data_IF_523842283115
#
_entry.id   IF_523842283115
#
_cell.length_a   1.000
_cell.length_b   1.000
_cell.length_c   1.000
_cell.angle_alpha   90.00
_cell.angle_beta   90.00
_cell.angle_gamma   90.00
#
_symmetry.space_group_name_H-M   'P 1'
#
loop_
_entity.id
_entity.type
_entity.pdbx_description
1 polymer ?
#
# COMPACT_ATOMS: atom_id res chain seq x y z
N UNK A 1 4.66 27.45 -21.02
CA UNK A 1 4.18 27.61 -22.28
C UNK A 1 3.63 26.04 -22.74
N UNK A 2 3.73 25.08 -21.91
CA UNK A 2 3.45 23.97 -22.14
C UNK A 2 2.01 23.51 -21.02
N UNK A 3 2.22 24.31 -20.18
CA UNK A 3 0.74 24.76 -19.60
C UNK A 3 -0.70 25.17 -20.24
N UNK A 4 -0.06 25.92 -21.39
CA UNK A 4 -1.24 26.93 -21.92
C UNK A 4 -1.84 26.29 -22.85
N UNK A 5 -1.07 24.92 -23.77
CA UNK A 5 -1.36 24.27 -24.93
C UNK A 5 -2.51 23.25 -24.15
N UNK A 6 -2.52 23.13 -22.83
CA UNK A 6 -3.12 21.63 -22.13
C UNK A 6 -4.97 22.95 -21.96
N UNK A 7 -4.39 24.12 -22.00
CA UNK A 7 -5.86 24.93 -22.48
C UNK A 7 -7.04 25.02 -22.62
N UNK A 8 -6.45 24.58 -24.06
CA UNK A 8 -7.27 24.87 -25.17
C UNK A 8 -8.49 23.59 -25.45
N UNK A 9 -7.69 22.18 -24.58
CA UNK A 9 -8.27 20.71 -24.63
C UNK A 9 -9.25 20.41 -23.22
N UNK A 10 -9.33 21.01 -22.30
CA UNK A 10 -9.94 20.91 -21.13
C UNK A 10 -11.30 22.24 -21.46
N UNK A 11 -12.34 21.09 -21.24
CA UNK A 11 -13.59 21.78 -21.53
C UNK A 11 -13.74 22.55 -19.64
N UNK A 12 -13.21 22.25 -18.90
CA UNK A 12 -13.62 23.41 -17.59
C UNK A 12 -12.17 23.05 -16.85
N UNK A 13 -11.73 23.69 -16.97
CA UNK A 13 -9.92 24.40 -16.22
C UNK A 13 -10.62 24.22 -14.83
N UNK A 14 -9.85 23.60 -13.37
CA UNK A 14 -9.88 23.69 -12.14
C UNK A 14 -8.50 24.38 -11.82
N UNK A 15 -8.21 25.52 -11.11
CA UNK A 15 -6.79 25.35 -10.67
C UNK A 15 -6.96 25.08 -9.34
N UNK A 16 -6.18 24.39 -9.08
CA UNK A 16 -5.51 24.00 -7.81
C UNK A 16 -4.54 24.27 -7.02
N UNK A 17 -4.47 25.06 -5.99
CA UNK A 17 -3.32 25.63 -5.43
C UNK A 17 -2.35 26.62 -6.16
N UNK A 18 -2.64 27.11 -7.11
CA UNK A 18 -2.15 27.81 -7.99
C UNK A 18 -1.29 28.97 -7.12
N UNK A 19 -0.21 28.99 -8.14
CA UNK A 19 1.18 30.23 -7.33
C UNK A 19 0.16 31.64 -8.31
N UNK A 20 0.71 32.77 -7.80
CA UNK A 20 -0.04 33.81 -7.77
C UNK A 20 -0.42 34.32 -9.48
N UNK A 21 0.77 34.05 -10.48
CA UNK A 21 0.37 33.99 -11.53
C UNK A 21 -1.07 33.56 -12.13
N UNK A 22 -0.79 31.87 -11.80
CA UNK A 22 -2.01 31.15 -12.64
C UNK A 22 -3.39 31.37 -11.47
N UNK A 23 -3.40 32.34 -10.74
CA UNK A 23 -4.29 32.70 -9.84
C UNK A 23 -4.90 33.34 -10.66
N UNK A 24 -4.23 34.63 -11.14
CA UNK A 24 -4.69 35.98 -11.88
C UNK A 24 -5.27 35.47 -12.93
N UNK A 25 -4.59 34.69 -13.64
CA UNK A 25 -5.14 34.33 -15.22
C UNK A 25 -6.42 33.55 -14.80
N UNK A 26 -6.66 32.86 -14.15
CA UNK A 26 -7.92 31.81 -13.79
C UNK A 26 -9.10 33.03 -13.08
N UNK A 27 -8.87 33.49 -12.73
CA UNK A 27 -9.56 34.79 -12.07
C UNK A 27 -9.96 35.86 -13.93
N UNK A 28 -9.01 36.16 -14.68
CA UNK A 28 -9.22 36.73 -15.83
C UNK A 28 -10.02 35.88 -17.26
N UNK A 29 -9.82 34.60 -17.12
CA UNK A 29 -10.71 33.32 -17.68
C UNK A 29 -11.62 32.56 -16.93
N UNK A 30 -12.57 33.31 -15.91
CA UNK A 30 -13.55 32.71 -14.99
C UNK A 30 -13.48 31.61 -14.92
N UNK A 31 -12.15 30.98 -13.99
CA UNK A 31 -11.87 29.62 -13.87
C UNK A 31 -12.31 28.72 -12.45
N UNK A 32 -12.81 27.91 -12.38
CA UNK A 32 -13.33 27.62 -10.73
C UNK A 32 -11.13 27.62 -10.38
N UNK A 33 -11.57 27.96 -8.90
CA UNK A 33 -10.10 27.88 -7.85
C UNK A 33 -10.59 27.07 -6.95
N UNK A 34 -9.44 26.00 -6.38
CA UNK A 34 -9.59 25.71 -5.35
C UNK A 34 -8.09 25.57 -4.25
N UNK A 35 -7.91 26.40 -3.17
CA UNK A 35 -7.32 26.26 -2.46
C UNK A 35 -7.44 25.35 -1.26
N UNK A 36 -6.35 23.86 -1.55
CA UNK A 36 -6.79 23.27 -0.11
C UNK A 36 -5.45 23.54 0.79
N UNK A 37 -5.64 23.92 1.68
CA UNK A 37 -4.77 24.08 3.31
C UNK A 37 -3.49 23.08 2.66
N UNK A 38 -1.98 23.35 2.34
CA UNK A 38 -1.00 22.16 2.24
C UNK A 38 -0.92 21.64 3.48
N UNK A 39 -0.60 20.11 3.96
CA UNK A 39 -0.50 19.54 4.92
C UNK A 39 0.59 20.14 6.10
N UNK A 40 0.96 21.26 5.63
CA UNK A 40 2.21 22.10 5.81
C UNK A 40 3.85 20.46 6.02
N UNK A 41 4.84 21.10 6.32
CA UNK A 41 6.05 21.19 6.56
C UNK A 41 6.01 20.16 7.88
N UNK A 42 6.53 19.00 8.25
CA UNK A 42 6.20 18.14 8.91
C UNK A 42 7.28 18.60 10.51
N UNK A 43 6.69 18.72 11.68
CA UNK A 43 7.58 19.12 12.46
C UNK A 43 8.79 18.55 13.02
N UNK A 44 9.81 19.19 14.13
CA UNK A 44 10.68 18.11 14.22
C UNK A 44 10.00 16.96 14.97
N UNK A 45 8.83 17.67 16.20
CA UNK A 45 8.69 15.98 16.92
C UNK A 45 7.62 15.43 16.44
N UNK A 46 7.20 15.37 14.98
CA UNK A 46 6.41 14.53 14.15
C UNK A 46 7.43 13.72 13.52
N UNK A 47 8.39 13.91 13.59
CA UNK A 47 9.71 13.38 12.91
C UNK A 47 10.17 12.52 13.76
N UNK A 48 10.73 13.02 14.63
CA UNK A 48 11.28 11.90 16.03
C UNK A 48 10.08 11.44 16.62
N UNK A 49 8.92 11.46 16.74
CA UNK A 49 7.97 10.44 17.17
C UNK A 49 7.74 9.36 15.93
N UNK A 50 7.78 9.91 14.79
CA UNK A 50 7.60 9.26 13.31
C UNK A 50 8.88 7.58 13.69
N UNK A 51 10.18 8.23 13.87
CA UNK A 51 11.36 7.57 14.20
C UNK A 51 11.05 6.76 15.62
N UNK A 52 10.79 7.07 16.69
CA UNK A 52 10.70 6.41 17.73
C UNK A 52 9.55 5.35 17.37
N UNK A 53 8.74 5.70 16.81
CA UNK A 53 7.40 5.01 16.57
C UNK A 53 8.06 3.44 16.02
N UNK A 54 8.50 3.95 14.78
CA UNK A 54 9.15 2.88 13.59
C UNK A 54 10.56 2.21 14.18
N UNK A 55 11.25 2.71 15.50
CA UNK A 55 11.88 1.82 16.34
C UNK A 55 11.56 0.94 16.94
N UNK A 56 10.46 1.15 17.82
CA UNK A 56 9.69 0.90 18.90
C UNK A 56 9.32 -0.85 18.21
N UNK A 57 9.42 -0.76 16.75
CA UNK A 57 8.91 -2.38 16.06
C UNK A 57 10.29 -3.34 16.79
N UNK A 58 11.65 -3.12 16.49
CA UNK A 58 12.78 -3.57 17.48
C UNK A 58 12.76 -4.15 18.69
N UNK A 59 12.55 -2.89 19.27
CA UNK A 59 12.35 -3.08 20.90
C UNK A 59 11.52 -4.35 21.37
N UNK A 60 9.99 -3.95 20.36
CA UNK A 60 9.04 -4.85 20.60
C UNK A 60 9.05 -6.50 21.04
N UNK A 61 10.27 -6.62 19.86
CA UNK A 61 10.60 -8.14 19.63
C UNK A 61 11.60 -8.83 20.47
N UNK A 62 12.65 -7.78 20.90
CA UNK A 62 13.49 -7.72 22.14
C UNK A 62 12.52 -8.09 23.01
N UNK A 63 11.57 -7.32 23.57
CA UNK A 63 11.13 -7.43 24.68
C UNK A 63 10.04 -8.99 24.80
N UNK A 64 9.73 -9.60 23.47
CA UNK A 64 9.33 -10.65 23.11
C UNK A 64 10.30 -12.07 23.36
N UNK A 65 11.66 -11.41 23.44
CA UNK A 65 12.62 -12.48 23.51
C UNK A 65 12.63 -13.53 25.20
N UNK A 66 12.48 -12.66 26.00
CA UNK A 66 12.15 -13.40 27.27
C UNK A 66 10.64 -14.17 27.63
N UNK A 67 9.96 -13.75 27.47
CA UNK A 67 8.74 -14.30 26.96
C UNK A 67 8.56 -15.97 26.16
N UNK A 68 9.52 -16.07 25.06
CA UNK A 68 9.52 -16.54 24.45
C UNK A 68 11.17 -17.93 25.08
N UNK A 69 11.97 -17.52 26.04
CA UNK A 69 12.81 -18.12 27.26
C UNK A 69 11.93 -18.73 28.13
N UNK A 70 11.29 -18.22 28.14
CA UNK A 70 10.60 -19.06 29.40
C UNK A 70 9.04 -19.77 29.31
N UNK A 71 8.31 -19.52 28.59
CA UNK A 71 7.10 -20.14 28.01
C UNK A 71 7.45 -21.43 26.95
N UNK A 72 9.01 -21.22 25.76
CA UNK A 72 8.98 -22.30 25.02
C UNK A 72 7.95 -21.64 23.36
N UNK A 73 6.77 -20.72 23.84
CA UNK A 73 5.64 -20.82 22.95
C UNK A 73 6.20 -19.42 21.76
N UNK A 74 6.65 -20.03 20.91
CA UNK A 74 6.87 -18.57 20.09
C UNK A 74 5.56 -17.99 19.67
N UNK A 75 4.06 -18.71 19.67
CA UNK A 75 3.08 -18.21 19.10
C UNK A 75 2.74 -17.11 20.50
N UNK A 76 2.54 -17.36 21.70
CA UNK A 76 2.55 -16.59 22.48
C UNK A 76 4.16 -15.07 22.94
N UNK A 77 5.07 -15.33 22.41
CA UNK A 77 5.69 -14.09 22.34
C UNK A 77 5.93 -13.23 21.04
N UNK A 78 5.18 -13.98 19.62
CA UNK A 78 4.97 -13.37 18.66
C UNK A 78 3.38 -12.24 18.68
N UNK A 79 2.79 -12.87 19.39
CA UNK A 79 1.58 -11.91 20.19
C UNK A 79 1.81 -10.98 20.71
N UNK A 80 2.36 -10.93 22.08
CA UNK A 80 2.87 -10.00 22.57
C UNK A 80 3.91 -9.09 22.14
N UNK A 81 4.64 -9.54 21.41
CA UNK A 81 5.58 -8.59 20.46
C UNK A 81 4.93 -7.65 19.71
N UNK A 82 3.51 -7.97 18.66
CA UNK A 82 2.78 -7.70 18.40
C UNK A 82 1.87 -6.45 18.76
N UNK A 83 1.18 -6.89 20.01
CA UNK A 83 0.29 -6.23 20.74
C UNK A 83 0.76 -5.38 21.23
N UNK A 84 2.31 -5.49 21.96
CA UNK A 84 2.99 -4.30 22.56
C UNK A 84 3.53 -3.17 21.60
N UNK A 85 4.08 -3.50 20.02
CA UNK A 85 4.42 -2.21 19.39
C UNK A 85 3.02 -1.94 18.42
N UNK A 86 1.75 -2.34 18.30
CA UNK A 86 1.06 -1.66 17.85
C UNK A 86 0.67 -0.42 19.24
N UNK A 87 0.19 -1.16 20.43
CA UNK A 87 0.22 -0.14 21.77
C UNK A 87 1.31 1.14 21.78
N UNK A 88 2.56 0.99 21.76
CA UNK A 88 3.88 1.31 21.98
C UNK A 88 3.88 2.36 20.52
N UNK A 89 3.68 1.89 19.14
CA UNK A 89 3.72 2.76 18.10
C UNK A 89 2.25 3.95 18.30
N UNK A 90 1.19 3.20 18.30
CA UNK A 90 -0.25 4.23 18.41
C UNK A 90 0.21 5.28 19.69
N UNK A 91 0.61 4.72 20.47
CA UNK A 91 1.04 5.97 22.08
C UNK A 91 2.02 6.87 20.86
N UNK A 92 3.11 6.72 20.81
CA UNK A 92 4.45 7.42 20.20
C UNK A 92 3.82 8.75 19.13
N UNK A 93 2.93 7.82 18.57
CA UNK A 93 2.30 8.77 17.25
C UNK A 93 1.53 9.66 17.97
N UNK A 94 0.38 9.55 18.78
CA UNK A 94 -0.79 9.76 19.22
C UNK A 94 -1.84 9.57 18.46
N UNK A 95 -1.97 8.18 17.97
CA UNK A 95 -2.89 7.26 17.27
C UNK A 95 -4.02 7.20 18.33
N UNK A 96 -5.31 7.89 18.22
CA UNK A 96 -6.38 7.37 18.95
C UNK A 96 -7.07 6.53 17.88
N UNK A 97 -8.10 5.60 18.53
CA UNK A 97 -8.64 4.38 17.14
C UNK A 97 -10.83 5.18 18.49
N UNK A 98 -11.78 5.11 17.24
CA UNK A 98 -12.69 5.66 17.59
C UNK A 98 -13.45 4.13 16.56
N UNK A 99 -14.03 3.10 17.92
CA UNK A 99 -14.34 1.78 16.73
C UNK A 99 -15.92 1.37 17.22
N UNK A 100 -16.45 0.95 15.93
CA UNK A 100 -17.57 0.71 15.44
C UNK A 100 -18.06 -0.94 16.12
N UNK A 101 -18.23 -1.39 16.41
CA UNK A 101 -18.47 -3.10 16.16
C UNK A 101 -17.41 -3.94 16.98
N UNK A 102 -16.97 -3.38 17.37
CA UNK A 102 -15.56 -3.78 18.04
C UNK A 102 -15.88 -5.17 18.52
N UNK A 103 -16.82 -6.02 19.33
CA UNK A 103 -17.29 -7.11 18.65
C UNK A 103 -17.08 -7.95 17.88
N UNK A 104 -17.12 -7.48 16.51
CA UNK A 104 -17.23 -8.48 15.64
C UNK A 104 -15.44 -9.12 15.54
N UNK A 105 -14.85 -8.47 15.58
CA UNK A 105 -13.09 -8.21 15.98
C UNK A 105 -12.58 -10.37 16.94
N UNK A 106 -13.77 -10.25 17.65
CA UNK A 106 -13.22 -11.44 18.61
C UNK A 106 -14.46 -12.46 18.71
N UNK A 107 -15.72 -12.76 18.07
CA UNK A 107 -16.87 -12.84 17.59
C UNK A 107 -16.54 -14.54 16.79
N UNK A 108 -15.74 -14.56 15.53
CA UNK A 108 -15.44 -15.47 14.70
C UNK A 108 -14.06 -15.40 14.50
N UNK A 109 -13.64 -16.27 15.18
CA UNK A 109 -11.99 -16.48 14.55
C UNK A 109 -11.79 -18.42 14.50
N UNK A 110 -11.10 -18.45 13.88
CA UNK A 110 -10.20 -17.65 12.45
C UNK A 110 -10.95 -17.13 11.41
N UNK A 111 -10.83 -15.61 10.85
CA UNK A 111 -10.99 -14.87 9.88
C UNK A 111 -10.13 -14.39 9.33
N UNK A 112 -10.66 -13.95 7.79
CA UNK A 112 -10.58 -12.78 7.17
C UNK A 112 -10.45 -11.44 7.50
N UNK A 113 -9.59 -10.91 8.09
CA UNK A 113 -9.94 -9.22 8.28
C UNK A 113 -9.68 -8.40 6.46
N UNK A 114 -10.49 -8.26 6.60
CA UNK A 114 -10.35 -7.32 4.68
C UNK A 114 -10.66 -6.16 5.67
N UNK A 115 -9.53 -4.75 5.21
CA UNK A 115 -9.52 -3.13 5.05
C UNK A 115 -9.39 -2.77 4.06
N UNK A 116 -9.83 -1.47 3.46
CA UNK A 116 -9.84 -0.03 2.48
C UNK A 116 -8.39 0.20 3.24
N UNK A 117 -6.90 0.28 2.28
CA UNK A 117 -6.05 0.78 2.21
C UNK A 117 -5.47 1.95 1.22
N UNK A 118 -5.72 3.32 2.51
CA UNK A 118 -5.06 4.50 2.59
C UNK A 118 -3.63 5.05 2.84
N UNK A 119 -3.39 4.51 3.79
CA UNK A 119 -2.31 4.97 4.82
C UNK A 119 -1.03 3.97 4.67
N UNK A 120 0.31 4.37 5.59
CA UNK A 120 1.00 3.50 6.17
C UNK A 120 0.52 3.28 7.72
N UNK A 121 -0.78 4.02 8.09
CA UNK A 121 -1.06 3.32 9.51
C UNK A 121 -1.94 2.81 9.59
N UNK A 122 -2.52 1.94 8.14
CA UNK A 122 -3.34 0.96 8.77
C UNK A 122 -3.19 0.00 9.01
N UNK A 123 -1.77 -0.40 8.88
CA UNK A 123 -1.23 -1.46 9.05
C UNK A 123 -0.77 -1.53 10.59
N UNK A 124 -0.66 -0.36 11.35
CA UNK A 124 -0.57 -0.32 12.81
C UNK A 124 -1.86 -0.38 13.31
N UNK A 125 -2.92 0.23 12.38
CA UNK A 125 -4.57 0.14 13.12
C UNK A 125 -4.95 -1.41 13.34
N UNK A 126 -5.03 -1.91 11.95
CA UNK A 126 -5.35 -3.84 11.80
C UNK A 126 -4.16 -4.18 13.32
N UNK A 127 -3.04 -4.44 13.43
CA UNK A 127 -2.10 -5.01 14.20
C UNK A 127 -3.05 -4.41 15.66
N UNK A 128 -3.28 -3.38 16.03
CA UNK A 128 -4.02 -3.07 17.00
C UNK A 128 -5.40 -3.52 17.42
N UNK A 129 -6.02 -3.41 16.50
CA UNK A 129 -7.63 -3.94 16.47
C UNK A 129 -7.27 -5.61 16.41
N UNK A 130 -6.82 -6.53 15.41
CA UNK A 130 -6.84 -8.07 15.44
C UNK A 130 -5.65 -8.21 16.73
N UNK A 131 -4.43 -7.84 16.73
CA UNK A 131 -3.66 -7.90 18.01
C UNK A 131 -2.83 -9.36 18.29
N UNK A 132 -3.75 -10.70 17.96
CA UNK A 132 -3.38 -12.29 18.13
C UNK A 132 -3.13 -12.83 17.06
N UNK A 133 -2.51 -13.98 16.77
CA UNK A 133 -2.89 -14.74 16.01
C UNK A 133 -2.97 -14.38 14.38
N UNK A 134 -2.23 -13.50 13.68
CA UNK A 134 -2.12 -12.84 12.69
C UNK A 134 -1.34 -13.68 11.84
N UNK A 135 -1.67 -13.80 10.69
CA UNK A 135 -1.00 -13.62 9.14
C UNK A 135 -1.58 -12.55 8.47
N UNK A 136 -0.48 -11.81 7.71
CA UNK A 136 -0.38 -10.72 6.81
C UNK A 136 -0.01 -11.32 5.76
N UNK A 137 0.11 -10.24 4.27
CA UNK A 137 0.25 -10.22 3.33
C UNK A 137 1.07 -8.66 2.90
N UNK A 138 2.18 -9.07 2.73
CA UNK A 138 3.13 -8.19 2.30
C UNK A 138 3.97 -7.70 0.99
N UNK A 139 4.47 -6.51 0.32
CA UNK A 139 5.07 -6.73 -1.13
C UNK A 139 6.79 -7.17 -1.03
N UNK A 140 6.81 -8.25 -2.21
CA UNK A 140 7.97 -8.89 -1.92
C UNK A 140 9.20 -8.06 -1.80
N UNK A 141 9.41 -6.79 -1.91
CA UNK A 141 10.43 -5.70 -1.83
C UNK A 141 10.60 -5.34 -0.46
N UNK A 142 9.52 -5.73 0.36
CA UNK A 142 9.99 -5.34 2.04
C UNK A 142 10.63 -6.66 2.69
N UNK A 143 10.72 -7.74 1.82
CA UNK A 143 11.50 -8.99 2.15
C UNK A 143 12.65 -8.76 2.61
N UNK A 144 13.24 -7.61 1.79
CA UNK A 144 14.58 -7.68 1.62
C UNK A 144 15.08 -5.83 2.57
N UNK A 145 14.12 -5.83 2.77
CA UNK A 145 14.92 -4.42 3.96
C UNK A 145 15.81 -5.19 4.93
N UNK A 146 17.01 -4.30 5.55
CA UNK A 146 17.79 -5.22 6.81
C UNK A 146 16.80 -4.59 7.96
N UNK A 147 16.53 -5.74 8.77
CA UNK A 147 15.49 -6.13 10.32
C UNK A 147 14.38 -6.09 10.13
N UNK A 148 13.96 -4.81 9.33
CA UNK A 148 12.00 -4.98 9.18
C UNK A 148 11.72 -6.17 8.33
N UNK A 149 12.64 -6.81 7.14
CA UNK A 149 12.12 -8.04 6.40
C UNK A 149 12.11 -9.04 7.34
N UNK A 150 12.82 -9.61 8.04
CA UNK A 150 13.33 -10.30 8.65
C UNK A 150 12.30 -10.27 9.94
N UNK A 151 11.81 -9.77 10.59
CA UNK A 151 11.03 -8.66 11.54
C UNK A 151 9.40 -9.58 11.37
N UNK A 152 9.05 -8.97 10.12
CA UNK A 152 7.89 -9.19 9.29
C UNK A 152 7.67 -10.41 9.05
N UNK A 153 8.67 -11.55 8.22
CA UNK A 153 8.52 -12.81 8.23
C UNK A 153 8.31 -13.30 9.45
N UNK A 154 9.22 -13.72 10.60
CA UNK A 154 8.94 -14.01 11.97
C UNK A 154 7.39 -13.46 12.76
N UNK A 155 6.61 -12.53 12.03
CA UNK A 155 5.51 -11.59 12.52
C UNK A 155 4.39 -12.15 11.97
N UNK A 156 4.80 -13.61 10.57
CA UNK A 156 4.08 -14.13 10.05
C UNK A 156 3.43 -13.87 8.83
N UNK A 157 4.04 -12.45 8.15
CA UNK A 157 3.99 -11.91 6.95
C UNK A 157 4.55 -12.77 5.95
N UNK A 158 3.53 -13.41 5.24
CA UNK A 158 3.72 -13.54 3.72
C UNK A 158 3.94 -12.66 2.39
N UNK A 159 5.57 -12.88 1.92
CA UNK A 159 5.84 -11.59 0.89
C UNK A 159 5.32 -12.47 -0.19
N UNK A 160 4.32 -11.65 -1.49
CA UNK A 160 3.77 -11.73 -2.27
C UNK A 160 4.59 -10.79 -3.67
N UNK A 161 4.77 -11.69 -4.35
CA UNK A 161 5.16 -10.53 -5.76
C UNK A 161 3.48 -10.50 -6.73
N UNK A 162 3.52 -9.26 -6.34
CA UNK A 162 2.63 -8.96 -7.22
C UNK A 162 2.25 -8.84 -8.49
N UNK A 163 3.50 -8.88 -9.55
CA UNK A 163 3.36 -8.84 -11.09
C UNK A 163 3.82 -10.05 -11.75
N UNK A 164 3.98 -11.33 -10.89
CA UNK A 164 3.38 -12.73 -10.95
C UNK A 164 2.07 -13.41 -10.42
N UNK A 165 0.94 -13.23 -11.16
CA UNK A 165 0.19 -13.71 -10.89
C UNK A 165 -0.10 -15.42 -10.41
N UNK A 166 0.92 -16.43 -11.23
CA UNK A 166 0.83 -17.42 -10.47
C UNK A 166 2.01 -17.68 -9.30
N UNK A 167 2.39 -17.03 -9.50
CA UNK A 167 3.39 -16.79 -8.27
C UNK A 167 2.76 -16.58 -6.87
N UNK A 168 1.65 -16.05 -7.19
CA UNK A 168 1.05 -15.36 -6.22
C UNK A 168 -0.15 -15.95 -5.73
N UNK A 169 -0.79 -17.23 -6.37
CA UNK A 169 -1.76 -17.74 -5.78
C UNK A 169 -1.06 -18.89 -5.42
N UNK A 170 0.44 -19.50 -5.50
CA UNK A 170 0.60 -20.50 -5.06
C UNK A 170 1.70 -19.88 -3.33
N UNK A 171 1.87 -18.37 -3.73
CA UNK A 171 2.57 -18.30 -2.46
C UNK A 171 0.90 -17.48 -1.51
N UNK A 172 -0.05 -17.94 -1.64
CA UNK A 172 -0.92 -17.93 -1.07
C UNK A 172 -1.48 -19.21 -0.32
N UNK A 173 -1.23 -20.39 -0.40
CA UNK A 173 -0.94 -21.61 0.13
C UNK A 173 -0.81 -21.96 1.30
N UNK A 174 0.11 -21.35 1.85
CA UNK A 174 0.64 -21.14 3.37
C UNK A 174 0.02 -20.56 3.60
N UNK A 175 -1.03 -19.23 3.88
CA UNK A 175 -1.83 -18.68 4.14
C UNK A 175 -3.22 -19.23 4.61
N UNK A 176 -3.74 -20.16 3.77
CA UNK A 176 -4.45 -21.38 4.04
C UNK A 176 -4.13 -22.35 4.78
N UNK A 177 -3.11 -22.75 4.64
CA UNK A 177 -2.55 -23.61 5.95
C UNK A 177 -2.75 -23.12 7.48
N UNK A 178 -2.10 -22.05 7.51
CA UNK A 178 -2.43 -21.29 8.26
C UNK A 178 -3.71 -21.00 9.07
N UNK A 179 -4.42 -20.44 8.63
CA UNK A 179 -5.99 -20.97 8.94
C UNK A 179 -6.55 -21.78 9.50
N UNK A 180 -6.56 -22.53 8.64
CA UNK A 180 -7.26 -24.65 8.76
C UNK A 180 -6.29 -24.87 9.97
N UNK A 181 -5.11 -24.71 10.06
CA UNK A 181 -4.09 -25.97 10.88
C UNK A 181 -3.47 -25.36 12.65
N UNK A 182 -3.35 -23.52 12.04
CA UNK A 182 -3.16 -22.86 13.02
C UNK A 182 -4.04 -21.69 13.53
N UNK A 183 -5.00 -21.93 13.14
CA UNK A 183 -5.96 -21.21 13.64
C UNK A 183 -6.28 -19.64 13.46
N UNK A 184 -4.72 -19.20 12.85
CA UNK A 184 -4.18 -18.04 13.04
C UNK A 184 -5.59 -17.16 11.85
N UNK A 185 -5.83 -15.61 12.02
CA UNK A 185 -6.30 -15.04 11.20
C UNK A 185 -5.68 -14.08 10.01
N UNK A 186 -6.32 -14.12 8.82
CA UNK A 186 -5.57 -13.19 7.95
C UNK A 186 -6.18 -12.13 7.72
N UNK A 187 -4.95 -10.95 7.77
CA UNK A 187 -4.97 -9.59 7.67
C UNK A 187 -5.11 -9.08 5.96
N UNK A 188 -5.75 -8.50 5.40
CA UNK A 188 -5.71 -8.51 3.92
C UNK A 188 -6.54 -7.01 3.06
N UNK A 189 -5.20 -6.41 3.07
CA UNK A 189 -5.83 -5.05 1.89
C UNK A 189 -7.13 -5.97 0.49
N UNK A 190 -7.61 -5.90 0.11
CA UNK A 190 -8.09 -6.41 -1.40
C UNK A 190 -7.57 -5.61 -2.35
N UNK A 191 -7.70 -4.33 -1.96
CA UNK A 191 -7.12 -3.56 -3.44
C UNK A 191 -6.22 -3.47 -3.30
N UNK A 192 -4.76 -4.29 -3.36
CA UNK A 192 -3.53 -4.35 -3.02
C UNK A 192 -2.36 -3.49 -3.12
N UNK A 193 -3.01 -2.32 -2.91
CA UNK A 193 -2.20 -1.42 -2.81
C UNK A 193 -3.03 -0.16 -2.33
N UNK A 194 -2.08 1.21 -1.81
CA UNK A 194 -2.77 2.44 -0.88
C UNK A 194 -3.41 2.93 -2.29
N UNK A 195 -4.69 3.45 -1.67
CA UNK A 195 -5.36 4.41 -2.31
C UNK A 195 -5.15 5.91 -2.24
N UNK A 196 -4.44 6.65 -3.44
CA UNK A 196 -4.09 8.12 -3.15
C UNK A 196 -5.09 9.26 -2.66
N UNK A 197 -6.62 8.48 -2.69
CA UNK A 197 -7.32 9.14 -2.15
C UNK A 197 -8.37 8.57 -1.45
N UNK A 198 -9.37 8.81 -0.74
CA UNK A 198 -10.85 8.67 -0.33
C UNK A 198 -11.49 7.25 -0.95
N UNK A 199 -11.78 7.65 -1.87
CA UNK A 199 -12.33 6.68 -2.70
C UNK A 199 -11.65 5.11 -2.76
N UNK A 200 -12.47 4.34 -2.80
CA UNK A 200 -12.41 2.77 -2.83
C UNK A 200 -11.81 2.05 -4.15
N UNK A 201 -10.87 1.83 -3.71
CA UNK A 201 -10.13 0.96 -5.21
C UNK A 201 -11.36 -0.40 -5.52
N UNK A 202 -10.62 -0.85 -6.51
CA UNK A 202 -10.91 -2.12 -6.93
C UNK A 202 -10.72 -3.41 -6.41
N UNK A 203 -11.64 -4.36 -5.69
CA UNK A 203 -10.75 -5.65 -4.66
C UNK A 203 -10.44 -6.62 -5.79
N UNK A 204 -8.92 -6.93 -5.53
CA UNK A 204 -8.96 -8.07 -6.08
C UNK A 204 -9.14 -9.40 -5.61
N UNK A 205 -9.09 -10.61 -6.33
CA UNK A 205 -9.48 -11.85 -6.29
C UNK A 205 -8.79 -12.67 -5.27
N UNK A 206 -7.69 -12.40 -4.86
CA UNK A 206 -6.59 -13.03 -4.08
C UNK A 206 -7.01 -13.26 -2.64
N UNK A 207 -7.66 -12.60 -1.80
CA UNK A 207 -8.25 -12.80 -0.56
C UNK A 207 -9.66 -13.41 -0.87
N UNK A 208 -10.18 -13.79 -1.36
CA UNK A 208 -11.42 -14.38 -1.95
C UNK A 208 -11.52 -15.22 -2.08
N UNK A 209 -10.44 -15.91 -3.05
CA UNK A 209 -9.57 -17.09 -3.16
C UNK A 209 -9.35 -18.08 -1.67
N UNK A 210 -8.69 -17.23 -0.65
CA UNK A 210 -7.95 -17.97 0.22
C UNK A 210 -9.32 -18.06 1.22
N UNK A 211 -10.55 -17.26 1.28
CA UNK A 211 -11.85 -17.46 1.80
C UNK A 211 -12.47 -19.04 1.78
N UNK A 212 -12.65 -18.93 0.12
CA UNK A 212 -13.25 -19.77 -0.11
C UNK A 212 -12.44 -21.43 0.46
N UNK A 213 -11.02 -21.33 -0.34
CA UNK A 213 -10.47 -22.78 0.35
C UNK A 213 -10.23 -22.88 1.96
N UNK A 214 -10.05 -21.70 2.66
CA UNK A 214 -10.17 -21.93 4.19
C UNK A 214 -11.46 -22.33 4.77
N UNK A 215 -12.60 -21.75 4.11
CA UNK A 215 -14.12 -21.73 4.80
C UNK A 215 -14.11 -20.69 5.79
N UNK A 216 -13.11 -19.74 6.09
CA UNK A 216 -13.59 -19.14 7.60
C UNK A 216 -14.19 -17.75 6.98
N UNK A 217 -14.77 -17.38 7.64
CA UNK A 217 -15.47 -15.93 7.55
C UNK A 217 -15.04 -14.29 7.23
N UNK A 218 -15.32 -13.83 6.83
CA UNK A 218 -14.76 -12.06 5.89
C UNK A 218 -15.11 -11.38 7.06
N UNK A 219 -14.72 -10.76 8.09
CA UNK A 219 -14.99 -9.37 8.64
C UNK A 219 -14.28 -8.15 7.98
N UNK A 220 -15.13 -7.20 7.00
CA UNK A 220 -14.85 -6.26 6.79
C UNK A 220 -14.45 -5.16 7.96
N UNK A 221 -13.44 -4.30 7.56
CA UNK A 221 -12.75 -3.37 8.68
C UNK A 221 -12.66 -2.12 8.00
N UNK A 222 -13.62 -0.98 8.15
CA UNK A 222 -13.49 -0.17 7.27
C UNK A 222 -12.91 1.18 7.47
N UNK A 223 -12.39 1.80 7.08
CA UNK A 223 -11.10 3.05 8.05
C UNK A 223 -11.37 3.96 7.44
N UNK A 224 -11.85 5.22 8.07
CA UNK A 224 -12.66 6.44 7.04
C UNK A 224 -11.39 7.10 6.68
N UNK A 225 -10.60 7.89 7.57
CA UNK A 225 -9.78 8.65 7.48
C UNK A 225 -8.01 8.36 7.93
N UNK A 226 -7.54 7.22 7.83
CA UNK A 226 -6.37 7.12 8.13
C UNK A 226 -5.23 7.65 7.21
N UNK A 227 -5.81 8.25 6.57
CA UNK A 227 -4.93 9.06 5.31
C UNK A 227 -4.66 10.84 5.85
N UNK A 228 -5.59 10.70 6.96
CA UNK A 228 -5.11 11.77 7.51
C UNK A 228 -3.73 11.62 8.80
N UNK A 229 -3.40 10.61 8.89
CA UNK A 229 -2.41 10.05 10.02
C UNK A 229 -1.09 10.10 9.16
N UNK A 230 -1.01 9.49 7.95
CA UNK A 230 -0.05 9.17 6.91
C UNK A 230 -0.21 8.87 5.68
N UNK A 231 -0.67 9.62 4.65
CA UNK A 231 -1.25 8.96 3.54
C UNK A 231 0.01 8.95 2.39
N UNK A 232 -0.42 8.17 1.45
CA UNK A 232 0.42 7.67 0.76
C UNK A 232 1.31 8.53 0.45
N UNK A 233 2.98 7.88 0.16
CA UNK A 233 4.11 8.30 -0.14
C UNK A 233 4.87 9.23 1.09
N UNK A 234 3.85 9.58 2.28
CA UNK A 234 4.51 10.02 3.33
C UNK A 234 5.01 9.13 4.47
N UNK A 235 6.33 9.62 4.87
CA UNK A 235 6.80 8.38 5.88
C UNK A 235 7.05 9.11 6.67
N UNK A 236 6.25 10.21 7.34
CA UNK A 236 6.03 11.33 8.57
C UNK A 236 3.89 10.58 8.98
N UNK A 237 4.12 10.41 10.41
CA UNK A 237 2.86 9.93 11.00
C UNK A 237 2.44 11.11 11.54
N UNK A 238 1.16 11.62 11.55
CA UNK A 238 0.53 12.62 12.61
C UNK A 238 -0.56 12.20 13.45
N UNK A 239 -0.42 13.21 14.48
CA UNK A 239 -1.34 12.79 15.93
C UNK A 239 -2.65 13.00 15.25
N UNK A 240 -3.58 11.91 15.61
CA UNK A 240 -4.99 11.98 15.44
C UNK A 240 -5.82 10.70 15.80
N UNK A 241 -7.11 11.32 15.56
CA UNK A 241 -8.29 10.21 15.56
C UNK A 241 -9.38 9.64 14.46
N UNK A 242 -8.52 8.36 14.70
CA UNK A 242 -9.14 7.70 13.28
C UNK A 242 -10.21 6.61 13.11
N UNK A 243 -11.57 7.45 12.30
CA UNK A 243 -12.91 6.65 12.79
C UNK A 243 -12.51 4.91 12.10
N UNK A 244 -13.44 3.81 12.89
CA UNK A 244 -12.92 2.72 12.22
C UNK A 244 -14.65 2.23 12.63
N UNK A 245 -15.39 1.34 11.69
CA UNK A 245 -15.94 0.50 11.61
C UNK A 245 -16.15 -1.02 11.45
N UNK A 246 -15.96 -2.34 12.29
CA UNK A 246 -15.86 -3.21 12.03
C UNK A 246 -17.16 -4.04 12.06
N UNK A 247 -17.17 -4.24 10.62
CA UNK A 247 -18.71 -4.36 9.97
C UNK A 247 -19.34 -6.41 10.51
N UNK A 248 -20.14 -6.88 10.54
CA UNK A 248 -20.45 -7.89 10.65
C UNK A 248 -19.86 -9.38 9.83
N UNK A 249 -19.39 -10.50 10.81
CA UNK A 249 -18.94 -11.24 9.81
C UNK A 249 -19.86 -11.54 8.61
N UNK A 250 -19.09 -11.94 7.27
CA UNK A 250 -19.95 -12.56 5.90
C UNK A 250 -19.52 -13.83 5.62
N UNK A 251 -20.33 -15.04 6.35
CA UNK A 251 -19.62 -16.26 5.91
C UNK A 251 -19.15 -16.67 4.44
N UNK A 252 -18.62 -17.97 4.67
CA UNK A 252 -17.98 -18.45 3.33
C UNK A 252 -18.02 -19.78 2.80
N UNK A 253 -18.91 -20.72 3.63
CA UNK A 253 -18.86 -21.64 3.50
C UNK A 253 -19.84 -22.46 2.14
N UNK A 254 -20.42 -21.56 2.03
CA UNK A 254 -21.65 -22.20 0.50
C UNK A 254 -20.56 -21.38 -0.64
N UNK A 255 -19.52 -20.48 -0.37
CA UNK A 255 -18.74 -19.68 -1.81
C UNK A 255 -17.78 -20.83 -2.61
N UNK A 256 -18.11 -20.47 -3.94
CA UNK A 256 -17.76 -21.09 -5.60
C UNK A 256 -16.34 -20.42 -5.87
N UNK A 257 -16.01 -20.63 -6.76
CA UNK A 257 -14.50 -20.02 -7.47
C UNK A 257 -15.53 -19.53 -8.90
N UNK A 258 -16.72 -20.55 -8.77
CA UNK A 258 -17.89 -20.03 -10.53
C UNK A 258 -18.76 -18.35 -9.84
N UNK A 259 -18.83 -18.38 -8.45
CA UNK A 259 -20.18 -17.01 -8.16
C UNK A 259 -18.52 -15.82 -7.72
N UNK A 260 -17.36 -16.33 -7.40
CA UNK A 260 -16.17 -14.97 -7.06
C UNK A 260 -16.72 -13.92 -7.23
N UNK A 261 -16.98 -13.01 -8.33
CA UNK A 261 -17.09 -11.86 -8.61
C UNK A 261 -18.53 -11.39 -8.09
N UNK A 262 -19.82 -12.20 -7.65
CA UNK A 262 -20.51 -11.64 -6.82
C UNK A 262 -19.91 -11.03 -5.63
N UNK A 263 -19.22 -12.35 -4.80
CA UNK A 263 -18.80 -12.45 -3.55
C UNK A 263 -17.68 -11.08 -3.47
N UNK A 264 -17.17 -10.39 -4.29
CA UNK A 264 -16.51 -9.42 -4.25
C UNK A 264 -17.18 -8.25 -4.37
N UNK A 265 -18.26 -8.47 -5.41
CA UNK A 265 -19.31 -7.06 -5.07
C UNK A 265 -19.83 -7.12 -4.05
N UNK A 266 -20.63 -7.94 -3.17
CA UNK A 266 -21.08 -7.88 -1.81
C UNK A 266 -19.98 -7.59 -1.19
N UNK A 267 -19.23 -7.84 -0.93
CA UNK A 267 -17.86 -7.44 -0.07
C UNK A 267 -17.40 -5.80 -0.10
N UNK A 268 -16.93 -5.82 -1.51
CA UNK A 268 -17.26 -4.41 -1.99
C UNK A 268 -18.28 -3.42 -1.26
N UNK A 269 -19.32 -3.66 -1.58
CA UNK A 269 -20.45 -2.80 -1.83
C UNK A 269 -20.54 -2.66 -0.08
N UNK A 270 -20.15 -3.61 0.88
CA UNK A 270 -20.52 -3.36 2.42
C UNK A 270 -19.49 -1.89 2.71
N UNK A 271 -18.38 -2.06 2.06
CA UNK A 271 -17.91 -1.25 2.07
C UNK A 271 -18.07 0.10 1.62
N UNK A 272 -18.33 0.26 0.36
CA UNK A 272 -18.69 1.32 -0.23
C UNK A 272 -20.26 1.99 0.78
N UNK A 273 -20.63 1.56 1.06
CA UNK A 273 -22.27 1.73 1.39
C UNK A 273 -21.30 2.30 3.23
N UNK A 274 -20.99 2.05 3.90
CA UNK A 274 -20.10 2.45 4.95
C UNK A 274 -19.57 3.84 4.69
N UNK A 275 -18.80 4.04 3.31
CA UNK A 275 -17.79 4.89 3.32
C UNK A 275 -18.75 6.07 2.81
N UNK A 276 -19.88 5.78 2.77
CA UNK A 276 -20.97 6.43 1.97
C UNK A 276 -21.10 6.62 0.26
N UNK A 277 -20.29 5.94 -0.50
CA UNK A 277 -20.22 5.98 -2.08
C UNK A 277 -20.63 5.13 -2.41
N UNK A 278 -21.08 5.54 -3.37
CA UNK A 278 -22.12 4.75 -4.62
C UNK A 278 -21.75 3.30 -4.81
N UNK A 279 -22.90 2.39 -4.50
CA UNK A 279 -22.76 0.72 -4.52
C UNK A 279 -22.67 0.49 -6.29
N UNK A 280 -21.87 -0.36 -6.34
CA UNK A 280 -21.71 -1.05 -7.91
C UNK A 280 -22.35 -2.77 -8.11
N UNK A 281 -22.89 -2.54 -9.38
CA UNK A 281 -23.02 -3.87 -9.82
C UNK A 281 -22.20 -4.47 -9.84
N UNK A 282 -22.27 -6.19 -10.00
CA UNK A 282 -21.18 -7.18 -9.76
C UNK A 282 -20.63 -6.82 -11.06
N UNK A 283 -21.07 -6.51 -12.05
CA UNK A 283 -20.21 -6.20 -13.87
C UNK A 283 -19.53 -5.16 -13.82
N UNK A 284 -20.06 -3.95 -12.77
CA UNK A 284 -19.42 -2.66 -12.81
C UNK A 284 -18.01 -3.11 -11.76
N UNK A 285 -18.00 -3.44 -11.02
CA UNK A 285 -17.62 -4.02 -9.73
C UNK A 285 -15.68 -4.95 -10.56
N UNK A 286 -16.71 -6.19 -11.71
CA UNK A 286 -15.45 -6.62 -12.37
C UNK A 286 -15.28 -5.69 -13.54
N UNK A 287 -15.71 -4.93 -14.16
CA UNK A 287 -14.90 -3.84 -15.17
C UNK A 287 -14.37 -3.11 -14.41
N UNK A 288 -14.05 -2.08 -13.33
CA UNK A 288 -13.16 -1.54 -12.59
C UNK A 288 -12.22 -2.31 -12.68
N UNK A 289 -12.51 -3.74 -11.63
CA UNK A 289 -10.92 -4.38 -11.58
C UNK A 289 -10.04 -4.05 -13.10
N UNK A 290 -10.74 -4.56 -14.12
CA UNK A 290 -10.22 -5.16 -15.10
C UNK A 290 -9.37 -3.54 -15.87
N UNK A 291 -10.22 -2.34 -15.75
CA UNK A 291 -9.73 -1.15 -16.09
C UNK A 291 -8.42 -0.76 -15.14
N UNK A 292 -8.50 -1.09 -13.59
CA UNK A 292 -7.28 -0.94 -12.62
C UNK A 292 -6.07 -1.26 -12.97
N UNK A 293 -4.99 -1.05 -13.60
CA UNK A 293 -3.93 -0.90 -13.48
C UNK A 293 -3.42 -2.12 -12.99
N UNK A 294 -2.71 -3.40 -13.52
CA UNK A 294 -1.88 -3.95 -12.54
C UNK A 294 -1.03 -3.08 -11.96
N UNK A 295 -0.62 -2.60 -10.48
CA UNK A 295 0.21 -1.81 -9.85
C UNK A 295 0.89 -1.11 -11.68
N UNK A 296 0.92 0.49 -11.48
CA UNK A 296 1.72 1.09 -12.44
C UNK A 296 2.76 0.66 -11.72
N UNK A 297 3.46 0.11 -12.92
CA UNK A 297 5.24 -0.91 -12.95
C UNK A 297 5.85 0.67 -12.62
N UNK A 298 6.55 1.03 -11.48
CA UNK A 298 7.29 1.95 -11.43
C UNK A 298 7.49 1.87 -13.14
N UNK A 299 7.40 2.82 -14.38
CA UNK A 299 7.78 2.89 -15.36
C UNK A 299 9.20 3.30 -14.92
N UNK A 300 10.24 2.24 -15.54
CA UNK A 300 11.62 2.53 -16.09
C UNK A 300 11.85 3.81 -16.39
N UNK A 301 11.35 4.58 -16.70
CA UNK A 301 11.97 6.09 -17.02
C UNK A 301 13.61 6.50 -16.78
N UNK A 302 13.98 5.59 -15.63
CA UNK A 302 15.26 5.89 -15.71
C UNK A 302 16.27 5.11 -16.20
N UNK A 303 15.63 4.01 -16.62
CA UNK A 303 16.76 3.10 -17.37
C UNK A 303 16.51 3.35 -19.17
N UNK A 304 15.36 3.67 -19.57
CA UNK A 304 15.07 4.44 -20.93
C UNK A 304 15.81 5.42 -21.24
N UNK A 305 16.22 6.36 -20.49
CA UNK A 305 17.07 7.73 -20.45
C UNK A 305 18.03 7.07 -20.76
N UNK A 306 18.91 6.51 -19.20
CA UNK A 306 19.97 5.59 -19.36
C UNK A 306 20.59 4.98 -20.75
N UNK A 307 19.69 3.53 -20.78
CA UNK A 307 19.87 3.53 -22.53
C UNK A 307 19.98 4.47 -23.81
N UNK A 308 18.48 5.29 -23.77
CA UNK A 308 19.30 6.68 -24.86
C UNK A 308 20.58 7.46 -24.91
N UNK A 309 20.59 7.87 -23.55
CA UNK A 309 22.22 8.40 -23.27
C UNK A 309 23.25 7.76 -23.59
N UNK A 310 23.39 6.30 -23.18
CA UNK A 310 24.37 5.72 -23.93
C UNK A 310 24.67 5.15 -25.08
N UNK A 311 23.44 5.28 -25.84
CA UNK A 311 23.22 5.32 -27.10
C UNK A 311 23.85 6.53 -28.25
N UNK A 312 23.09 7.86 -27.48
CA UNK A 312 24.04 8.65 -28.06
C UNK A 312 25.30 9.32 -28.00
N UNK A 313 25.85 8.44 -26.48
CA UNK A 313 27.30 8.99 -26.44
C UNK A 313 27.98 8.02 -27.29
N UNK A 314 27.67 6.85 -27.87
CA UNK A 314 28.35 5.98 -28.38
C UNK A 314 28.67 5.73 -30.31
N UNK A 315 27.71 6.97 -30.53
CA UNK A 315 27.87 7.10 -31.89
C UNK A 315 29.30 8.19 -32.26
N UNK A 316 30.57 7.59 -32.88
CA UNK A 316 31.56 8.55 -33.55
C UNK A 316 30.80 9.31 -34.70
N UNK A 317 31.18 10.42 -34.02
CA UNK A 317 31.42 11.93 -35.36
C UNK A 317 32.16 11.19 -36.44
N UNK A 318 31.90 11.10 -37.34
CA UNK A 318 32.49 10.81 -38.75
C UNK A 318 32.15 12.58 -39.38
N UNK A 319 33.14 13.07 -39.25
CA UNK A 319 33.21 14.34 -40.55
C UNK A 319 34.71 14.54 -40.54
N UNK A 320 34.77 14.78 -41.61
CA UNK A 320 35.43 15.48 -42.25
C UNK A 320 37.14 15.36 -42.66
N UNK A 321 37.34 14.34 -43.75
CA UNK A 321 38.24 14.29 -44.85
C UNK A 321 38.71 15.67 -45.48
N UNK A 322 40.29 16.38 -45.20
CA UNK A 322 40.71 17.06 -46.29
C UNK A 322 41.74 16.85 -46.58
N UNK A 323 42.44 16.46 -48.05
CA UNK A 323 43.45 15.98 -48.67
C UNK A 323 44.60 16.74 -48.60
N UNK A 324 45.97 16.52 -47.74
CA UNK A 324 47.10 17.35 -48.37
C UNK A 324 48.47 16.84 -48.65
N UNK A 325 48.46 16.74 -49.58
CA UNK A 325 49.78 16.16 -50.74
C UNK A 325 51.21 16.68 -49.89
N UNK A 326 52.34 15.96 -50.41
CA UNK A 326 52.90 16.83 -50.43
C UNK A 326 54.61 15.81 -49.39
N UNK A 327 55.38 15.37 -50.51
CA UNK A 327 56.61 15.27 -50.39
C UNK A 327 57.83 15.36 -49.29
N UNK A 328 58.30 14.39 -48.89
CA UNK A 328 59.81 14.51 -48.55
C UNK A 328 61.05 13.45 -47.67
N UNK A 329 61.47 12.80 -48.19
CA UNK A 329 62.35 12.42 -48.45
C UNK A 329 63.61 12.09 -46.35
N UNK A 330 64.18 11.34 -46.43
CA UNK A 330 65.31 10.70 -46.43
C UNK A 330 65.42 11.07 -44.17
N UNK A 331 66.21 10.17 -43.64
CA UNK A 331 67.51 9.21 -43.90
C UNK A 331 67.94 8.91 -42.33
N UNK A 332 67.92 7.51 -42.29
CA UNK A 332 69.34 6.59 -41.63
C UNK A 332 69.39 7.42 -40.54
N UNK A 333 69.80 5.90 -39.85
CA UNK A 333 70.78 5.78 -38.99
C UNK A 333 70.58 6.06 -37.58
N UNK A 334 70.53 5.39 -36.14
CA UNK A 334 71.35 4.57 -35.76
C UNK A 334 70.01 3.69 -34.43
#
# INVERSE_FOLDING_TARGET
TEEIELRETAGRPVVLNGNRELKEIAREENWLMADFSSRGNATSSQVVRSLAATGSLVGSFIMGLPLYALSGSRRDSLNFSISLFAETASALIGLDLDVRGREHLWKQRPAIFMFNHQSNADMLIMASLVRRDIVGVGKRELKNLPVIGPLMGAAGVVFIDRSDRQAAIETMKPLVQAMRDEKKSLVIAPEGTRAPTPKLGAFKKGGFHVAIQSGVPIVPVVIHNSGDISPKGDKIFRSGTVHVDVLPAIETTDWSVASIDEHVAEVRNAFLRTLGQPELSAEETAKARRDTPDDLKPEVRGRRKKAELKKSAAEPSEQDGVPSTGRGKRGTLN
#
